data_IF_771557694025
#
_entry.id   IF_771557694025
#
_cell.length_a   1.000
_cell.length_b   1.000
_cell.length_c   1.000
_cell.angle_alpha   90.00
_cell.angle_beta   90.00
_cell.angle_gamma   90.00
#
_symmetry.space_group_name_H-M   'P 1'
#
loop_
_entity.id
_entity.type
_entity.pdbx_description
1 polymer ?
#
# COMPACT_ATOMS: atom_id res chain seq x y z
N UNK A 1 -5.99 -12.12 18.82
CA UNK A 1 -5.08 -12.06 18.40
C UNK A 1 -3.37 -11.48 19.53
N UNK A 2 -2.71 -11.76 19.03
CA UNK A 2 -1.54 -11.39 19.60
C UNK A 2 -1.07 -9.78 19.76
N UNK A 3 -0.53 -9.23 20.63
CA UNK A 3 -0.77 -7.70 20.20
C UNK A 3 0.26 -6.98 19.39
N UNK A 4 1.52 -7.69 19.03
CA UNK A 4 2.69 -7.05 18.04
C UNK A 4 1.44 -7.02 16.40
N UNK A 5 0.60 -8.37 16.36
CA UNK A 5 -0.22 -8.16 15.44
C UNK A 5 -1.08 -7.18 15.30
N UNK A 6 -1.47 -6.72 16.58
CA UNK A 6 -2.36 -5.17 16.28
C UNK A 6 -1.45 -4.22 16.19
N UNK A 7 -0.17 -3.93 17.12
CA UNK A 7 0.36 -3.11 16.52
C UNK A 7 0.80 -2.68 15.14
N UNK A 8 1.23 -3.97 14.65
CA UNK A 8 1.72 -3.79 13.18
C UNK A 8 0.28 -3.39 12.40
N UNK A 9 -0.59 -4.30 12.49
CA UNK A 9 -2.21 -3.74 12.08
C UNK A 9 -2.28 -1.96 11.85
N UNK A 10 -2.07 -1.78 12.88
CA UNK A 10 -2.19 -0.35 13.54
C UNK A 10 -1.09 0.51 12.33
N UNK A 11 0.33 0.68 12.71
CA UNK A 11 1.41 0.94 12.20
C UNK A 11 1.14 1.01 10.22
N UNK A 12 1.01 -0.39 9.80
CA UNK A 12 0.01 -0.13 8.73
C UNK A 12 -0.64 0.93 7.86
N UNK A 13 -1.38 0.49 8.78
CA UNK A 13 -2.74 1.57 8.58
C UNK A 13 -2.55 2.94 8.97
N UNK A 14 -1.88 3.68 9.48
CA UNK A 14 -1.22 4.92 9.63
C UNK A 14 -0.55 5.17 8.62
N UNK A 15 0.32 4.35 8.04
CA UNK A 15 1.29 4.42 6.93
C UNK A 15 0.58 4.88 5.87
N UNK A 16 -0.13 3.80 5.38
CA UNK A 16 -1.13 3.86 4.68
C UNK A 16 -2.03 5.20 4.47
N UNK A 17 -2.65 5.92 5.46
CA UNK A 17 -3.20 6.78 5.51
C UNK A 17 -3.23 7.84 4.79
N UNK A 18 -1.24 8.16 5.87
CA UNK A 18 -0.57 9.22 5.00
C UNK A 18 -0.54 9.39 4.50
N UNK A 19 -0.88 8.63 3.25
CA UNK A 19 -0.94 9.10 1.77
C UNK A 19 -1.73 8.87 0.77
N UNK A 20 -2.92 8.43 1.93
CA UNK A 20 -4.26 8.60 1.63
C UNK A 20 -4.96 9.82 0.14
N UNK A 21 -4.25 10.63 1.06
CA UNK A 21 -4.41 12.34 -0.38
C UNK A 21 -3.96 12.56 -1.66
N UNK A 22 -3.06 11.39 -2.01
CA UNK A 22 -2.76 11.23 -3.45
C UNK A 22 -3.87 10.36 -4.14
N UNK A 23 -4.98 9.68 -3.53
CA UNK A 23 -5.69 8.55 -4.25
C UNK A 23 -7.11 9.53 -4.40
N UNK A 24 -7.33 9.93 -5.20
CA UNK A 24 -8.80 10.74 -5.40
C UNK A 24 -9.94 9.96 -4.96
N UNK A 25 -9.91 8.80 -5.01
CA UNK A 25 -11.21 7.50 -4.66
C UNK A 25 -11.08 6.35 -3.75
N UNK A 26 -12.32 6.34 -2.93
CA UNK A 26 -11.86 5.46 -1.51
C UNK A 26 -11.47 4.22 -1.97
N UNK A 27 -11.99 3.58 -3.44
CA UNK A 27 -11.26 2.50 -3.82
C UNK A 27 -10.18 2.23 -4.52
N UNK A 28 -9.46 3.35 -4.60
CA UNK A 28 -8.11 3.62 -5.08
C UNK A 28 -7.35 3.15 -3.95
N UNK A 29 -7.55 4.06 -2.96
CA UNK A 29 -7.15 3.93 -1.89
C UNK A 29 -7.33 2.63 -0.80
N UNK A 30 -8.08 1.52 -1.33
CA UNK A 30 -8.60 0.47 -0.56
C UNK A 30 -7.75 -0.72 -1.50
N UNK A 31 -7.19 0.03 -2.75
CA UNK A 31 -6.67 -1.09 -3.59
C UNK A 31 -5.24 -0.95 -3.19
N UNK A 32 -4.42 0.18 -2.75
CA UNK A 32 -3.22 0.58 -2.20
C UNK A 32 -2.71 -0.06 -1.20
N UNK A 33 -3.44 -0.24 0.00
CA UNK A 33 -3.55 -0.75 0.92
C UNK A 33 -3.26 -2.03 0.55
N UNK A 34 -4.38 -3.14 -0.05
CA UNK A 34 -4.22 -4.03 -0.46
C UNK A 34 -3.04 -4.56 -0.96
N UNK A 35 -2.79 -4.25 -1.90
CA UNK A 35 -1.84 -4.16 -2.63
C UNK A 35 -0.15 -3.81 -2.13
N UNK A 36 0.08 -2.72 -1.22
CA UNK A 36 1.40 -3.13 -0.20
C UNK A 36 1.39 -3.93 0.67
N UNK A 37 0.15 -4.40 1.36
CA UNK A 37 0.29 -5.60 2.15
C UNK A 37 0.35 -6.60 1.28
N UNK A 38 0.07 -7.09 0.32
CA UNK A 38 0.34 -8.33 -0.15
C UNK A 38 2.04 -8.36 -0.60
N UNK A 39 2.41 -6.70 -0.94
CA UNK A 39 4.15 -6.99 -1.63
C UNK A 39 4.64 -7.00 -0.18
N UNK A 40 4.47 -6.94 0.95
CA UNK A 40 4.59 -6.81 2.56
C UNK A 40 4.71 -8.43 3.17
N UNK A 41 4.12 -9.24 2.88
CA UNK A 41 2.94 -10.58 3.12
C UNK A 41 4.45 -10.99 2.38
N UNK A 42 4.30 -12.52 3.07
CA UNK A 42 4.77 -13.91 2.79
C UNK A 42 4.61 -14.39 1.03
N UNK A 43 4.05 -13.65 0.41
CA UNK A 43 3.59 -14.43 -1.31
C UNK A 43 4.45 -14.80 -1.95
N UNK A 44 4.88 -15.97 -2.62
CA UNK A 44 6.30 -16.33 -2.88
C UNK A 44 6.29 -15.77 -4.46
N UNK A 45 5.37 -15.23 -5.57
CA UNK A 45 5.36 -14.29 -6.12
C UNK A 45 4.68 -12.99 -6.11
N UNK A 46 5.32 -12.08 -6.98
CA UNK A 46 4.53 -10.45 -6.67
C UNK A 46 3.82 -10.06 -7.70
N UNK A 47 3.06 -10.97 -8.44
CA UNK A 47 2.31 -10.76 -9.70
C UNK A 47 0.73 -10.62 -9.31
N UNK A 48 0.02 -9.69 -10.01
CA UNK A 48 -1.20 -8.77 -10.07
C UNK A 48 -2.20 -10.27 -9.65
N UNK A 49 -2.07 -11.25 -9.92
CA UNK A 49 -2.88 -12.69 -9.66
C UNK A 49 -2.86 -12.98 -8.17
N UNK A 50 -1.09 -13.40 -7.78
CA UNK A 50 -1.25 -13.83 -6.42
C UNK A 50 -1.56 -12.64 -5.54
N UNK A 51 -0.95 -11.68 -5.49
CA UNK A 51 -1.32 -10.63 -4.58
C UNK A 51 -3.28 -9.96 -4.60
N UNK A 52 -3.58 -10.34 -5.48
CA UNK A 52 -5.24 -10.37 -5.79
C UNK A 52 -5.26 -11.52 -4.48
N UNK A 53 -5.38 -12.52 -4.92
CA UNK A 53 -5.48 -13.86 -3.73
C UNK A 53 -4.82 -13.36 -2.60
N UNK A 54 -4.22 -13.15 -2.41
CA UNK A 54 -3.85 -12.82 -1.24
C UNK A 54 -4.58 -11.56 -0.25
N UNK A 55 -4.98 -10.78 -0.76
CA UNK A 55 -6.31 -9.61 -0.70
C UNK A 55 -7.87 -9.92 -0.64
N UNK A 56 -7.76 -11.53 -1.15
CA UNK A 56 -9.04 -12.44 -1.04
C UNK A 56 -10.25 -12.10 -1.67
N UNK A 57 -9.44 -11.26 -3.12
CA UNK A 57 -10.22 -11.33 -4.58
C UNK A 57 -10.57 -12.20 -5.17
N UNK A 58 -11.50 -12.38 -5.96
CA UNK A 58 -11.71 -13.75 -7.01
C UNK A 58 -10.79 -13.89 -8.62
N UNK A 59 -10.35 -12.89 -8.26
CA UNK A 59 -9.53 -12.50 -9.88
C UNK A 59 -8.75 -10.85 -9.33
N UNK A 60 -7.58 -10.92 -10.74
CA UNK A 60 -6.17 -10.01 -9.85
C UNK A 60 -7.01 -8.32 -11.10
N UNK A 61 -8.20 -8.15 -11.03
CA UNK A 61 -9.36 -6.87 -11.69
C UNK A 61 -8.81 -5.57 -10.72
N UNK A 62 -8.79 -6.05 -9.66
CA UNK A 62 -9.00 -5.24 -8.18
C UNK A 62 -7.25 -4.29 -8.91
N UNK A 63 -6.11 -5.52 -8.58
CA UNK A 63 -4.56 -4.92 -9.00
C UNK A 63 -4.43 -4.15 -10.17
N UNK A 64 -5.42 -4.66 -11.20
CA UNK A 64 -5.05 -4.45 -12.76
C UNK A 64 -5.30 -2.63 -12.20
N UNK A 65 -6.96 -2.55 -11.70
CA UNK A 65 -7.46 -1.12 -11.55
C UNK A 65 -6.86 -0.34 -11.06
N UNK A 66 -5.85 -0.53 -10.21
CA UNK A 66 -5.21 0.35 -9.10
C UNK A 66 -3.77 0.86 -10.44
N UNK A 67 -3.28 0.03 -11.11
CA UNK A 67 -2.07 0.58 -11.68
C UNK A 67 -3.01 0.98 -13.19
N UNK A 68 -3.46 0.78 -13.47
CA UNK A 68 -4.06 1.27 -14.90
C UNK A 68 -4.92 1.73 -14.97
N UNK A 69 -6.23 2.14 -14.21
CA UNK A 69 -7.42 2.66 -14.38
C UNK A 69 -7.89 3.94 -13.14
N UNK A 70 -7.46 3.57 -12.15
CA UNK A 70 -7.32 4.41 -10.99
C UNK A 70 -6.62 5.78 -11.11
N UNK A 71 -6.98 7.16 -11.16
CA UNK A 71 -6.28 7.96 -11.53
C UNK A 71 -5.77 8.32 -9.50
N UNK A 72 -4.27 8.59 -9.61
CA UNK A 72 -3.62 8.51 -8.32
C UNK A 72 -2.50 9.52 -8.81
N UNK A 73 -1.89 10.18 -7.92
CA UNK A 73 -0.76 11.17 -8.21
C UNK A 73 0.43 10.26 -7.80
N UNK A 74 1.33 9.82 -8.67
CA UNK A 74 2.32 9.05 -8.84
C UNK A 74 3.56 9.86 -8.32
N UNK A 75 3.33 11.20 -9.09
CA UNK A 75 4.65 11.77 -8.49
C UNK A 75 4.77 12.35 -7.52
N UNK A 76 3.40 12.95 -6.78
CA UNK A 76 3.56 13.11 -5.27
C UNK A 76 3.55 12.31 -4.40
N UNK A 77 3.01 10.91 -4.80
CA UNK A 77 2.97 10.11 -3.68
C UNK A 77 4.83 9.25 -3.78
N UNK A 78 5.74 9.81 -4.97
CA UNK A 78 6.82 8.69 -4.52
C UNK A 78 8.13 9.91 -3.64
N UNK A 79 7.12 11.39 -4.21
CA UNK A 79 8.00 12.42 -2.69
C UNK A 79 7.46 12.37 -1.98
N UNK A 80 6.37 11.79 -1.36
CA UNK A 80 5.63 11.53 0.35
C UNK A 80 6.36 10.62 0.48
N UNK A 81 6.68 8.74 0.07
CA UNK A 81 7.12 8.37 0.53
C UNK A 81 8.90 8.80 0.81
N UNK A 82 9.51 9.86 0.03
CA UNK A 82 11.18 10.19 -0.11
C UNK A 82 10.95 10.57 1.20
N UNK A 83 10.16 11.85 1.18
CA UNK A 83 10.01 12.44 2.90
C UNK A 83 10.40 11.58 4.07
N UNK A 84 8.88 10.49 3.90
CA UNK A 84 8.70 9.90 5.41
C UNK A 84 10.28 9.19 5.40
N UNK A 85 10.79 8.88 4.28
CA UNK A 85 12.09 7.62 4.21
C UNK A 85 13.42 8.51 5.45
N UNK A 86 12.95 10.02 4.17
CA UNK A 86 14.21 10.89 4.79
C UNK A 86 14.08 11.37 6.24
N UNK A 87 12.70 11.66 6.51
CA UNK A 87 12.77 11.62 8.20
C UNK A 87 13.08 10.43 9.09
N UNK A 88 12.89 9.24 8.48
CA UNK A 88 12.65 8.23 9.37
C UNK A 88 14.38 7.59 9.81
N UNK A 89 14.79 7.57 8.51
CA UNK A 89 16.08 7.37 8.78
C UNK A 89 17.56 7.82 8.21
N UNK A 90 17.10 8.78 7.71
CA UNK A 90 18.02 10.09 7.04
C UNK A 90 19.04 10.38 8.50
N UNK A 91 19.96 10.86 7.94
CA UNK A 91 21.49 10.80 8.92
C UNK A 91 21.07 12.69 9.38
N UNK A 92 20.96 12.92 10.78
CA UNK A 92 21.53 14.52 10.87
C UNK A 92 22.55 14.87 10.23
N UNK A 93 22.62 16.14 9.34
CA UNK A 93 23.61 16.73 8.62
C UNK A 93 24.93 17.17 9.47
#
# INVERSE_FOLDING_TARGET
MQPEVLEWSAGFTAICARFAHRFSRVESRRRMGAYVGGLLGEVERKNGWTLAEAAGDAGPEGMQRLLNFYSWDCEGLRDDVREVVVETIGDAD
#
